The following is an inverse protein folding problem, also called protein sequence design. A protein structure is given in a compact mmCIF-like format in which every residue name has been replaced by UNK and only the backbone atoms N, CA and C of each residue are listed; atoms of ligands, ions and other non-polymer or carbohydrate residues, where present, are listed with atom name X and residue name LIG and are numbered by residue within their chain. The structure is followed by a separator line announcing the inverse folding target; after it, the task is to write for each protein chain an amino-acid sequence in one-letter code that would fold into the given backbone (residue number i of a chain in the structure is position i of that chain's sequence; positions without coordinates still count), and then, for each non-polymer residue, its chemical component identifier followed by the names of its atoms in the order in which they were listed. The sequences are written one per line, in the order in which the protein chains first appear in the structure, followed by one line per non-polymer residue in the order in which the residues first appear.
data_IF_654847067462
#
_entry.id   IF_654847067462
#
_cell.length_a   1.000
_cell.length_b   1.000
_cell.length_c   1.000
_cell.angle_alpha   90.00
_cell.angle_beta   90.00
_cell.angle_gamma   90.00
#
_symmetry.space_group_name_H-M   'P 1'
#
loop_
_entity.id
_entity.type
_entity.pdbx_description
1 polymer ?
#
# COMPACT_ATOMS: atom_id res chain seq x y z
N UNK A 1 27.16 37.64 -7.77
CA UNK A 1 26.13 38.38 -8.07
C UNK A 1 25.56 37.00 -9.47
N UNK A 2 25.00 36.15 -9.35
CA UNK A 2 23.80 35.48 -10.42
C UNK A 2 22.95 35.46 -9.86
N UNK A 3 22.19 36.43 -10.08
CA UNK A 3 20.67 36.80 -9.88
C UNK A 3 19.92 35.28 -10.23
N UNK A 4 19.50 34.45 -9.28
CA UNK A 4 18.35 33.36 -9.69
C UNK A 4 17.65 34.11 -10.12
N UNK A 5 16.68 33.45 -10.78
CA UNK A 5 15.13 33.80 -11.38
C UNK A 5 14.14 33.21 -9.99
N UNK A 6 13.24 34.59 -9.20
CA UNK A 6 12.50 33.58 -8.08
C UNK A 6 11.25 32.93 -8.97
N UNK A 7 11.23 32.39 -9.96
CA UNK A 7 10.07 31.43 -10.78
C UNK A 7 10.73 30.43 -11.31
N UNK A 8 11.78 29.64 -11.03
CA UNK A 8 12.17 28.51 -11.47
C UNK A 8 11.55 27.11 -10.40
N UNK A 9 10.44 26.73 -10.70
CA UNK A 9 9.62 25.62 -9.93
C UNK A 9 10.93 24.43 -10.41
N UNK A 10 12.02 24.41 -9.83
CA UNK A 10 13.57 22.95 -10.31
C UNK A 10 12.37 21.58 -10.25
N UNK A 11 12.24 20.93 -10.79
CA UNK A 11 11.24 19.40 -10.73
C UNK A 11 12.38 19.17 -9.70
N UNK A 12 12.03 18.36 -9.01
CA UNK A 12 12.65 17.63 -7.66
C UNK A 12 13.64 16.51 -8.03
N UNK A 13 14.83 16.33 -8.37
CA UNK A 13 15.59 15.28 -8.74
C UNK A 13 14.88 14.11 -9.30
N UNK A 14 15.15 13.06 -9.91
CA UNK A 14 14.45 11.70 -9.99
C UNK A 14 14.91 11.16 -8.90
N UNK A 15 13.84 10.57 -8.60
CA UNK A 15 13.78 9.54 -8.09
C UNK A 15 14.00 7.85 -8.94
N UNK A 16 15.36 7.40 -8.60
CA UNK A 16 15.77 6.06 -8.81
C UNK A 16 15.56 4.91 -8.53
N UNK A 17 15.77 5.12 -7.06
CA UNK A 17 15.76 3.75 -5.94
C UNK A 17 15.03 4.35 -5.17
N UNK A 18 14.07 3.42 -4.46
CA UNK A 18 13.21 3.59 -3.40
C UNK A 18 13.82 2.16 -2.61
N UNK A 19 14.78 2.13 -1.34
CA UNK A 19 14.73 0.99 -0.48
C UNK A 19 13.90 0.92 1.17
N UNK A 20 13.20 -0.15 1.09
CA UNK A 20 12.99 -0.38 2.64
C UNK A 20 13.48 -1.55 3.11
N UNK A 21 14.32 -1.45 3.64
CA UNK A 21 14.84 -2.95 4.73
C UNK A 21 15.82 -3.75 3.28
N UNK A 22 15.24 -5.37 2.45
CA UNK A 22 15.51 -6.01 1.92
C UNK A 22 14.69 -5.74 0.66
N UNK A 23 13.55 -5.20 0.49
CA UNK A 23 13.14 -4.65 -0.24
C UNK A 23 13.06 -3.57 -1.08
N UNK A 24 13.52 -3.64 -2.29
CA UNK A 24 14.35 -2.40 -3.22
C UNK A 24 13.26 -2.14 -4.48
N UNK A 25 12.41 -1.40 -4.97
CA UNK A 25 12.42 -0.27 -6.15
C UNK A 25 13.11 0.19 -7.12
N UNK A 26 13.25 0.41 -7.93
CA UNK A 26 14.50 0.79 -9.23
C UNK A 26 13.34 0.98 -9.95
N UNK A 27 13.57 2.40 -10.19
CA UNK A 27 13.55 2.86 -11.68
C UNK A 27 14.15 3.29 -12.80
N UNK A 28 13.67 2.08 -13.89
CA UNK A 28 14.83 1.74 -15.06
C UNK A 28 13.80 2.89 -16.32
N UNK A 29 14.41 3.29 -17.16
CA UNK A 29 14.08 3.92 -19.23
C UNK A 29 14.57 3.26 -19.47
N UNK A 30 15.46 2.30 -19.65
CA UNK A 30 16.04 1.51 -20.79
C UNK A 30 16.62 0.24 -20.22
N UNK A 31 17.14 -0.90 -21.14
CA UNK A 31 17.97 -1.99 -20.72
C UNK A 31 19.16 -1.51 -20.35
N UNK A 32 19.74 -0.79 -20.64
CA UNK A 32 21.42 -0.23 -20.49
C UNK A 32 21.35 -0.08 -18.89
N UNK A 33 20.41 1.28 -18.39
CA UNK A 33 20.39 1.06 -17.38
C UNK A 33 20.29 -0.19 -16.05
N UNK A 34 19.52 -0.90 -16.80
CA UNK A 34 19.16 -2.47 -16.12
C UNK A 34 20.74 -3.01 -15.91
N UNK A 35 21.31 -2.75 -16.64
CA UNK A 35 22.98 -3.58 -16.76
C UNK A 35 23.75 -2.84 -15.89
N UNK A 36 23.93 -1.37 -16.24
CA UNK A 36 24.62 -0.68 -14.84
C UNK A 36 24.08 -0.92 -13.64
N UNK A 37 22.71 -1.30 -13.33
CA UNK A 37 22.31 -1.60 -12.23
C UNK A 37 22.62 -2.93 -11.63
N UNK A 38 23.01 -3.60 -12.63
CA UNK A 38 23.46 -5.20 -12.30
C UNK A 38 25.15 -5.52 -12.15
N UNK A 39 25.81 -4.25 -12.64
CA UNK A 39 26.94 -4.23 -12.23
C UNK A 39 27.42 -3.83 -10.90
N UNK A 40 26.54 -2.55 -10.21
CA UNK A 40 26.19 -2.29 -9.37
C UNK A 40 25.82 -3.22 -8.15
N UNK A 41 25.03 -4.01 -8.54
CA UNK A 41 24.12 -5.11 -7.61
C UNK A 41 25.45 -6.37 -7.24
N UNK A 42 26.12 -6.39 -9.09
CA UNK A 42 27.36 -7.26 -8.26
C UNK A 42 28.33 -7.52 -7.54
N UNK A 43 28.78 -5.81 -7.43
CA UNK A 43 29.75 -5.57 -6.88
C UNK A 43 29.34 -5.53 -4.97
N UNK A 44 27.96 -5.41 -5.15
CA UNK A 44 26.98 -5.52 -3.52
C UNK A 44 27.41 -6.69 -2.86
N UNK A 45 27.42 -8.07 -4.12
CA UNK A 45 27.11 -8.96 -3.70
C UNK A 45 28.10 -9.58 -3.43
N UNK A 46 29.34 -9.63 -4.09
CA UNK A 46 30.52 -9.49 -4.08
C UNK A 46 31.02 -8.86 -2.66
N UNK A 47 30.46 -7.92 -2.09
CA UNK A 47 31.44 -7.06 -1.00
C UNK A 47 30.75 -7.61 0.01
N UNK A 48 29.39 -8.11 0.45
CA UNK A 48 28.60 -8.51 1.37
C UNK A 48 28.04 -9.66 1.59
N UNK A 49 28.34 -10.55 0.59
CA UNK A 49 27.91 -12.01 0.43
C UNK A 49 26.26 -12.14 0.32
N UNK A 50 25.56 -11.35 0.39
CA UNK A 50 24.14 -11.16 0.28
C UNK A 50 24.42 -11.58 -1.72
N UNK A 51 22.64 -11.84 -2.22
CA UNK A 51 22.44 -12.54 -3.05
C UNK A 51 21.20 -11.94 -3.63
N UNK A 52 20.71 -11.46 -4.67
CA UNK A 52 19.44 -11.19 -5.33
C UNK A 52 18.55 -12.49 -5.85
N UNK A 53 17.73 -12.27 -5.20
CA UNK A 53 16.48 -13.31 -5.52
C UNK A 53 15.95 -12.96 -6.82
N UNK A 54 16.18 -13.30 -7.85
CA UNK A 54 15.79 -12.83 -9.20
C UNK A 54 14.22 -13.59 -9.02
N UNK A 55 13.96 -14.14 -9.09
CA UNK A 55 12.38 -15.61 -8.86
C UNK A 55 11.67 -14.59 -7.92
N UNK A 56 11.73 -13.73 -7.12
CA UNK A 56 11.07 -12.93 -6.24
C UNK A 56 11.11 -11.42 -7.23
N UNK A 57 12.38 -10.95 -7.93
CA UNK A 57 12.09 -9.68 -8.33
C UNK A 57 11.06 -9.66 -9.53
N UNK A 58 10.17 -8.17 -9.59
CA UNK A 58 9.07 -7.98 -9.99
C UNK A 58 8.80 -7.06 -11.35
N UNK A 59 8.99 -7.20 -12.39
CA UNK A 59 8.89 -5.55 -13.00
C UNK A 59 7.22 -5.07 -13.46
N UNK A 60 7.20 -3.81 -13.41
CA UNK A 60 5.85 -3.48 -13.73
C UNK A 60 6.23 -1.80 -14.61
N UNK A 61 5.19 -2.15 -15.71
CA UNK A 61 5.47 -1.27 -16.67
C UNK A 61 4.57 0.15 -16.00
N UNK A 62 5.03 1.17 -15.60
CA UNK A 62 4.71 2.70 -15.27
C UNK A 62 3.58 3.35 -16.41
N UNK A 63 3.78 2.99 -17.82
CA UNK A 63 2.92 3.64 -18.64
C UNK A 63 1.39 2.55 -18.76
N UNK A 64 1.63 0.95 -17.84
CA UNK A 64 0.45 -0.09 -17.78
C UNK A 64 0.68 -0.53 -19.10
N UNK A 65 1.41 -0.61 -20.23
CA UNK A 65 1.12 -1.32 -21.32
C UNK A 65 2.50 -2.08 -21.31
N UNK A 66 2.58 -3.41 -21.87
CA UNK A 66 2.99 -4.12 -22.44
C UNK A 66 4.11 -3.42 -22.99
N UNK A 67 5.40 -4.23 -23.10
CA UNK A 67 6.82 -3.73 -23.26
C UNK A 67 7.69 -4.98 -23.94
N UNK A 68 6.99 -5.76 -25.06
CA UNK A 68 7.85 -6.86 -25.28
C UNK A 68 9.27 -6.95 -25.80
N UNK A 69 10.04 -5.85 -26.16
CA UNK A 69 11.59 -6.07 -25.83
C UNK A 69 11.98 -5.98 -24.32
N UNK A 70 11.16 -5.28 -23.41
CA UNK A 70 11.61 -5.63 -22.15
C UNK A 70 11.34 -6.52 -21.26
N UNK A 71 10.10 -7.53 -21.84
CA UNK A 71 9.44 -8.74 -20.89
C UNK A 71 10.90 -9.99 -21.48
N UNK A 72 11.24 -9.85 -22.67
CA UNK A 72 12.39 -10.70 -23.54
C UNK A 72 13.50 -10.24 -22.78
N UNK A 73 14.10 -9.15 -22.64
CA UNK A 73 15.72 -8.79 -22.38
C UNK A 73 15.50 -9.10 -20.86
N UNK A 74 14.25 -9.05 -19.49
CA UNK A 74 13.73 -9.53 -18.33
C UNK A 74 14.61 -11.01 -18.28
N UNK A 75 13.29 -11.40 -19.15
CA UNK A 75 13.31 -13.31 -19.00
C UNK A 75 14.53 -14.10 -18.82
N UNK A 76 15.87 -13.07 -19.87
CA UNK A 76 16.91 -13.68 -20.85
C UNK A 76 17.87 -13.23 -19.11
N UNK A 77 17.50 -12.35 -18.31
CA UNK A 77 17.87 -11.92 -17.17
C UNK A 77 17.41 -12.75 -15.51
N UNK A 78 16.09 -13.84 -15.93
CA UNK A 78 16.01 -14.85 -15.03
C UNK A 78 15.14 -13.85 -14.55
N UNK A 79 14.17 -12.59 -14.72
CA UNK A 79 13.06 -12.03 -13.87
C UNK A 79 12.36 -12.44 -14.77
N UNK A 80 11.29 -13.33 -14.40
CA UNK A 80 9.98 -13.49 -15.72
C UNK A 80 8.59 -13.11 -14.81
N UNK A 81 8.89 -12.53 -14.15
CA UNK A 81 7.50 -12.03 -13.36
C UNK A 81 7.29 -10.32 -13.41
N UNK A 82 6.55 -10.15 -15.22
CA UNK A 82 6.11 -9.00 -15.54
C UNK A 82 4.85 -8.44 -15.23
N UNK A 83 4.32 -7.39 -14.62
CA UNK A 83 3.19 -7.16 -14.58
C UNK A 83 2.79 -5.68 -15.32
N UNK A 84 1.97 -5.48 -16.44
CA UNK A 84 1.09 -4.29 -16.68
C UNK A 84 -0.40 -4.76 -16.96
N UNK A 85 -1.43 -3.69 -17.53
CA UNK A 85 -2.63 -3.45 -17.24
C UNK A 85 -3.15 -4.99 -17.66
N UNK A 86 -2.56 -5.73 -18.43
CA UNK A 86 -3.12 -7.35 -19.01
C UNK A 86 -2.92 -8.31 -17.40
N UNK A 87 -1.98 -7.98 -16.82
CA UNK A 87 -2.14 -8.91 -15.81
C UNK A 87 -3.20 -9.22 -14.48
N UNK A 88 -3.46 -9.94 -14.31
CA UNK A 88 -4.87 -10.11 -13.65
C UNK A 88 -4.74 -9.44 -12.54
N UNK A 89 -3.43 -9.91 -11.42
CA UNK A 89 -3.05 -9.34 -9.96
C UNK A 89 -2.15 -7.77 -10.35
N UNK A 90 -2.20 -6.87 -9.39
CA UNK A 90 -1.29 -6.13 -9.17
C UNK A 90 0.14 -6.19 -8.40
N UNK A 91 0.69 -5.45 -9.12
CA UNK A 91 2.61 -6.05 -8.26
C UNK A 91 1.82 -5.11 -6.57
N UNK A 92 2.89 -5.82 -5.85
CA UNK A 92 2.39 -5.53 -4.12
C UNK A 92 4.04 -4.84 -4.06
N UNK A 93 4.00 -3.57 -3.57
CA UNK A 93 5.08 -3.00 -2.62
C UNK A 93 4.45 -2.62 -1.19
N UNK A 94 5.41 -3.33 -0.90
CA UNK A 94 5.33 -2.89 1.00
C UNK A 94 3.64 -2.63 1.59
N UNK A 95 3.16 -3.97 0.84
CA UNK A 95 1.57 -3.96 1.12
C UNK A 95 0.55 -3.08 0.83
N UNK A 96 0.92 -2.30 -0.61
CA UNK A 96 0.44 -1.69 -1.60
C UNK A 96 0.55 -1.90 -2.80
N UNK A 97 -0.77 -2.12 -3.39
CA UNK A 97 -0.93 -2.10 -4.75
C UNK A 97 -0.83 -1.50 -5.82
N UNK A 98 0.08 -1.40 -6.56
CA UNK A 98 0.35 -0.79 -7.98
C UNK A 98 -0.35 -1.37 -9.01
N UNK A 99 -1.82 -0.53 -9.00
CA UNK A 99 -2.81 -0.93 -10.24
C UNK A 99 -2.42 0.04 -11.53
N UNK A 100 -2.20 -1.29 -12.72
CA UNK A 100 -2.38 -0.66 -13.75
C UNK A 100 -3.87 -0.70 -14.73
N UNK A 101 -4.44 -1.06 -14.32
CA UNK A 101 -6.06 -1.45 -14.66
C UNK A 101 -7.06 -1.61 -14.06
N UNK A 102 -8.20 -1.41 -14.32
CA UNK A 102 -9.77 -1.68 -13.40
C UNK A 102 -9.93 -2.67 -12.45
N UNK A 103 -9.41 -3.70 -13.65
CA UNK A 103 -9.64 -5.05 -13.30
C UNK A 103 -8.62 -5.28 -11.90
N UNK A 104 -7.52 -5.15 -12.12
CA UNK A 104 -6.39 -5.36 -11.02
C UNK A 104 -6.77 -4.58 -10.00
N UNK A 105 -7.91 -3.58 -9.64
CA UNK A 105 -7.74 -3.11 -8.45
C UNK A 105 -8.99 -3.41 -7.78
N UNK A 106 -10.26 -3.75 -9.00
CA UNK A 106 -11.06 -4.71 -8.23
C UNK A 106 -10.29 -5.69 -7.83
N UNK A 107 -9.84 -6.92 -8.11
CA UNK A 107 -9.14 -8.09 -7.47
C UNK A 107 -8.20 -7.69 -6.02
N UNK A 108 -7.20 -6.75 -6.08
CA UNK A 108 -6.93 -6.45 -4.88
C UNK A 108 -7.89 -5.87 -3.74
N UNK A 109 -8.80 -4.98 -4.02
CA UNK A 109 -10.04 -5.04 -3.23
C UNK A 109 -10.50 -6.17 -2.90
N UNK A 110 -11.05 -7.02 -3.70
CA UNK A 110 -11.44 -8.62 -3.16
C UNK A 110 -10.82 -9.28 -2.32
N UNK A 111 -9.41 -9.29 -2.83
CA UNK A 111 -8.37 -10.09 -2.11
C UNK A 111 -8.32 -9.53 -0.38
N UNK A 112 -8.86 -8.12 0.04
CA UNK A 112 -7.92 -7.47 1.50
C UNK A 112 -9.48 -8.28 1.93
N UNK A 113 -10.36 -7.49 0.90
CA UNK A 113 -11.97 -8.39 2.13
C UNK A 113 -12.45 -9.53 2.06
N UNK A 114 -11.32 -10.63 1.60
CA UNK A 114 -11.68 -11.74 1.71
C UNK A 114 -10.80 -12.08 2.54
N UNK A 115 -9.54 -11.42 2.48
CA UNK A 115 -8.80 -11.81 3.84
C UNK A 115 -9.42 -11.34 5.56
N UNK A 116 -10.00 -10.34 4.98
CA UNK A 116 -10.64 -9.71 6.17
C UNK A 116 -11.53 -10.78 7.00
N UNK A 117 -13.12 -11.23 5.64
CA UNK A 117 -13.96 -12.15 5.73
C UNK A 117 -12.97 -13.65 6.66
N UNK A 118 -12.62 -13.81 6.09
CA UNK A 118 -11.44 -15.59 6.73
C UNK A 118 -11.12 -14.91 8.27
N UNK A 119 -10.09 -13.67 8.73
CA UNK A 119 -10.03 -13.16 9.84
C UNK A 119 -11.62 -13.48 10.55
N UNK A 120 -12.81 -13.06 10.55
CA UNK A 120 -13.79 -12.52 10.77
C UNK A 120 -13.84 -14.00 11.41
N UNK A 121 -14.46 -15.37 10.38
CA UNK A 121 -14.25 -16.65 10.60
C UNK A 121 -13.33 -17.47 11.63
N UNK A 122 -12.15 -16.75 11.22
CA UNK A 122 -11.52 -17.48 12.14
C UNK A 122 -11.97 -17.37 13.91
N UNK A 123 -11.71 -15.78 13.81
CA UNK A 123 -11.89 -15.18 15.25
C UNK A 123 -13.48 -15.93 15.74
N UNK A 124 -14.33 -15.86 15.15
CA UNK A 124 -15.94 -16.68 15.44
C UNK A 124 -16.08 -17.82 16.21
N UNK A 125 -14.85 -18.71 16.22
CA UNK A 125 -14.87 -20.04 17.04
C UNK A 125 -15.04 -19.63 18.76
N UNK A 126 -14.52 -18.74 18.53
CA UNK A 126 -14.42 -17.85 20.00
C UNK A 126 -15.38 -17.74 20.49
N UNK A 127 -15.83 -18.00 22.16
CA UNK A 127 -17.07 -17.10 22.23
C UNK A 127 -17.17 -16.02 23.14
N UNK A 128 -16.91 -14.71 22.33
CA UNK A 128 -16.62 -13.29 22.24
C UNK A 128 -18.00 -12.59 22.48
N UNK A 129 -17.68 -12.12 23.59
CA UNK A 129 -18.94 -11.17 23.97
C UNK A 129 -18.82 -10.14 22.94
N UNK A 130 -20.10 -8.84 22.85
CA UNK A 130 -19.98 -7.67 21.82
C UNK A 130 -18.96 -6.87 21.90
N UNK A 131 -18.70 -6.29 23.06
CA UNK A 131 -17.31 -5.78 23.20
C UNK A 131 -16.46 -6.29 22.75
N UNK A 132 -16.23 -7.43 23.37
CA UNK A 132 -14.73 -8.53 22.58
C UNK A 132 -14.86 -7.99 21.19
N UNK A 133 -15.60 -8.52 20.44
CA UNK A 133 -15.90 -8.66 18.93
C UNK A 133 -15.44 -7.58 18.07
N UNK A 134 -16.40 -6.15 19.03
CA UNK A 134 -15.94 -4.79 18.74
C UNK A 134 -13.89 -4.88 18.95
N UNK A 135 -13.79 -5.25 19.79
CA UNK A 135 -12.07 -4.76 19.96
C UNK A 135 -11.06 -5.94 19.05
N UNK A 136 -11.65 -6.85 18.83
CA UNK A 136 -11.05 -7.70 18.04
C UNK A 136 -10.79 -6.92 16.78
N UNK A 137 -12.11 -6.54 16.23
CA UNK A 137 -12.08 -5.74 14.84
C UNK A 137 -11.35 -4.51 14.65
N UNK A 138 -11.10 -3.76 15.73
CA UNK A 138 -10.61 -2.54 15.93
C UNK A 138 -9.28 -2.59 15.92
N UNK A 139 -8.90 -3.04 16.85
CA UNK A 139 -7.68 -3.81 17.31
C UNK A 139 -6.80 -4.86 15.63
N UNK A 140 -7.46 -5.86 15.13
CA UNK A 140 -6.59 -6.81 14.81
C UNK A 140 -7.02 -6.64 12.97
N UNK A 141 -8.23 -6.56 12.87
CA UNK A 141 -8.59 -6.75 11.28
C UNK A 141 -9.02 -5.42 10.49
N UNK A 142 -8.91 -4.22 11.33
CA UNK A 142 -9.19 -2.76 10.98
C UNK A 142 -7.80 -2.46 10.79
N UNK A 143 -6.95 -2.53 11.91
CA UNK A 143 -5.14 -2.21 11.97
C UNK A 143 -4.66 -2.33 10.36
N UNK A 144 -4.84 -3.85 10.04
CA UNK A 144 -4.28 -3.86 8.41
C UNK A 144 -4.98 -3.21 7.34
N UNK A 145 -6.87 -3.09 7.56
CA UNK A 145 -7.32 -2.15 6.57
C UNK A 145 -6.64 -0.88 6.48
N UNK A 146 -6.44 -0.36 7.99
CA UNK A 146 -5.65 1.18 7.65
C UNK A 146 -4.94 1.29 7.41
N UNK A 147 -3.65 0.57 6.94
CA UNK A 147 -2.22 0.25 6.36
C UNK A 147 -2.81 0.67 4.96
N UNK A 148 -3.29 -0.10 4.25
CA UNK A 148 -3.73 -0.24 2.87
C UNK A 148 -4.82 1.01 2.61
N UNK A 149 -5.77 1.60 3.31
CA UNK A 149 -6.30 2.86 2.76
C UNK A 149 -5.40 4.27 3.36
N UNK A 150 -4.49 3.64 3.38
CA UNK A 150 -3.57 5.48 3.56
C UNK A 150 -2.99 5.24 2.03
N UNK A 151 -3.38 4.45 0.76
CA UNK A 151 -2.91 5.15 -0.86
C UNK A 151 -3.59 4.21 -1.57
N UNK A 152 -4.33 2.92 -0.70
CA UNK A 152 -5.89 2.63 -1.63
C UNK A 152 -6.91 2.78 -1.29
N UNK A 153 -7.84 3.44 -2.48
CA UNK A 153 -9.28 3.98 -2.58
C UNK A 153 -10.24 3.08 -2.87
N UNK A 154 -10.77 2.69 -1.19
CA UNK A 154 -12.22 1.59 -1.78
C UNK A 154 -13.38 2.46 -2.28
N UNK A 155 -13.98 1.49 -3.17
CA UNK A 155 -15.03 2.25 -4.14
C UNK A 155 -16.06 1.90 -2.41
N UNK A 156 -17.56 3.17 -2.68
CA UNK A 156 -18.28 2.95 -1.79
C UNK A 156 -19.45 1.78 -1.51
N UNK A 157 -19.65 0.90 -2.12
CA UNK A 157 -19.72 -0.60 -2.54
C UNK A 157 -18.76 -1.19 -1.74
N UNK A 158 -17.99 -1.58 -1.81
CA UNK A 158 -16.53 -2.65 -1.37
C UNK A 158 -16.63 -1.52 0.41
N UNK A 159 -16.57 -0.50 0.81
CA UNK A 159 -16.94 0.01 2.08
C UNK A 159 -17.87 -0.20 2.88
N UNK A 160 -18.81 -0.41 2.34
CA UNK A 160 -20.28 -1.22 2.73
C UNK A 160 -20.09 -2.41 2.65
N UNK A 161 -19.79 -3.47 1.84
CA UNK A 161 -19.27 -4.62 2.15
C UNK A 161 -18.23 -4.73 3.88
N UNK A 162 -17.14 -3.66 3.76
CA UNK A 162 -16.26 -3.86 4.81
C UNK A 162 -17.39 -3.69 5.99
N UNK A 163 -18.51 -2.84 6.36
CA UNK A 163 -18.91 -2.88 7.32
C UNK A 163 -20.20 -3.18 7.36
N UNK A 164 -19.88 -4.17 6.40
CA UNK A 164 -21.15 -5.35 6.37
C UNK A 164 -20.82 -6.84 6.85
N UNK A 165 -19.69 -7.05 6.65
CA UNK A 165 -18.75 -8.07 7.49
C UNK A 165 -18.43 -7.92 9.02
N UNK A 166 -18.07 -6.69 9.22
CA UNK A 166 -18.25 -5.96 10.96
C UNK A 166 -19.55 -6.37 11.38
N UNK A 167 -20.22 -6.01 10.97
CA UNK A 167 -21.92 -5.91 11.29
C UNK A 167 -22.38 -7.44 11.51
N UNK A 168 -22.18 -8.30 10.85
CA UNK A 168 -22.47 -9.88 10.67
C UNK A 168 -21.03 -10.21 11.71
N UNK A 169 -20.31 -10.16 11.60
CA UNK A 169 -19.29 -10.78 12.76
C UNK A 169 -19.85 -10.44 14.38
N UNK A 170 -19.79 -9.29 14.89
CA UNK A 170 -20.32 -8.36 15.95
C UNK A 170 -21.93 -9.01 16.29
N UNK A 171 -22.59 -9.15 15.55
CA UNK A 171 -23.70 -9.62 15.74
C UNK A 171 -24.36 -10.95 15.65
N UNK A 172 -22.99 -12.12 15.00
CA UNK A 172 -23.29 -13.27 15.00
C UNK A 172 -23.85 -14.55 16.70
N UNK A 173 -24.81 -15.12 16.18
CA UNK A 173 -25.59 -15.53 17.27
C UNK A 173 -26.43 -14.61 18.14
N UNK A 174 -26.44 -13.38 17.65
CA UNK A 174 -27.81 -12.69 18.37
C UNK A 174 -28.94 -12.94 17.86
N UNK A 175 -30.03 -13.93 19.19
CA UNK A 175 -30.74 -14.88 18.94
C UNK A 175 -32.29 -13.35 19.09
N UNK A 176 -31.93 -12.09 19.47
CA UNK A 176 -33.20 -11.26 20.07
C UNK A 176 -32.80 -9.59 19.52
N UNK A 177 -31.97 -9.35 19.49
CA UNK A 177 -31.79 -7.77 18.31
C UNK A 177 -30.50 -8.19 18.02
N UNK A 178 -30.58 -7.49 16.72
CA UNK A 178 -29.17 -7.17 15.85
C UNK A 178 -28.68 -5.55 15.90
N UNK A 179 -28.09 -5.58 16.38
CA UNK A 179 -27.51 -3.94 16.31
C UNK A 179 -27.33 -3.27 15.09
N UNK A 180 -27.84 -2.45 14.45
CA UNK A 180 -27.20 -1.50 13.51
C UNK A 180 -25.88 -1.26 13.19
N UNK A 181 -25.12 -0.75 12.29
CA UNK A 181 -23.96 -0.71 11.77
C UNK A 181 -23.78 1.05 12.80
N UNK A 182 -24.94 1.91 12.10
CA UNK A 182 -24.44 2.92 12.57
C UNK A 182 -24.13 3.21 14.49
N UNK A 183 -25.49 2.21 14.92
CA UNK A 183 -25.64 2.03 16.57
C UNK A 183 -24.37 1.33 17.13
N UNK A 184 -23.63 0.38 16.20
CA UNK A 184 -22.12 -0.42 16.32
C UNK A 184 -21.47 1.23 17.23
N UNK A 185 -21.30 2.25 15.93
CA UNK A 185 -19.96 2.95 15.73
C UNK A 185 -20.53 4.09 17.19
N UNK A 186 -21.74 4.32 17.36
CA UNK A 186 -22.21 5.21 18.51
C UNK A 186 -20.84 5.22 19.97
N UNK A 187 -20.38 6.69 20.48
CA UNK A 187 -20.40 6.46 21.72
C UNK A 187 -20.57 5.16 23.08
N UNK A 188 -19.99 5.05 24.22
CA UNK A 188 -20.51 3.85 24.63
C UNK A 188 -21.29 4.71 25.30
N UNK A 189 -21.62 5.99 25.84
CA UNK A 189 -22.10 7.04 27.02
C UNK A 189 -23.55 7.17 25.65
N UNK A 190 -23.93 6.69 24.57
CA UNK A 190 -25.04 6.55 24.13
C UNK A 190 -26.32 5.37 23.63
N UNK A 191 -25.01 3.75 24.20
CA UNK A 191 -25.52 2.69 24.10
C UNK A 191 -24.55 2.09 22.76
N UNK A 192 -23.90 2.83 22.09
CA UNK A 192 -22.95 2.19 21.44
C UNK A 192 -22.10 1.58 21.44
N UNK A 193 -21.03 0.68 20.80
CA UNK A 193 -19.98 0.19 20.78
C UNK A 193 -18.55 0.63 20.43
N UNK A 194 -18.50 2.17 20.21
CA UNK A 194 -17.60 2.77 19.49
C UNK A 194 -16.66 1.97 18.42
N UNK A 195 -17.61 0.86 17.71
CA UNK A 195 -16.56 0.87 16.29
C UNK A 195 -16.05 1.71 15.40
N UNK A 196 -14.92 1.45 14.81
CA UNK A 196 -14.66 2.40 13.94
C UNK A 196 -15.32 2.24 12.33
N UNK A 197 -15.63 3.35 11.76
CA UNK A 197 -16.38 3.40 10.62
C UNK A 197 -15.29 3.43 9.52
N UNK A 198 -14.91 2.10 8.46
CA UNK A 198 -14.00 1.81 7.68
C UNK A 198 -14.52 3.29 6.71
N UNK A 199 -15.55 3.94 6.26
CA UNK A 199 -15.62 5.22 5.26
C UNK A 199 -14.98 6.22 5.87
N UNK A 200 -15.44 6.86 7.32
CA UNK A 200 -15.08 8.06 8.14
C UNK A 200 -13.78 7.65 8.32
N UNK A 201 -12.54 6.40 8.82
CA UNK A 201 -11.52 6.36 8.47
C UNK A 201 -10.79 6.36 7.41
N UNK A 202 -11.30 6.23 6.11
CA UNK A 202 -10.46 6.20 5.05
C UNK A 202 -10.21 7.66 4.52
N UNK A 203 -11.55 8.85 4.85
CA UNK A 203 -11.57 9.95 4.34
C UNK A 203 -10.62 10.44 5.16
N UNK A 204 -10.16 10.54 6.74
CA UNK A 204 -9.23 10.98 7.87
C UNK A 204 -8.08 10.70 7.24
N UNK A 205 -7.32 9.37 6.59
CA UNK A 205 -6.72 8.77 6.09
C UNK A 205 -5.61 9.77 5.13
N UNK A 206 -6.80 9.59 3.80
CA UNK A 206 -7.12 10.42 2.88
C UNK A 206 -7.01 12.23 2.81
N UNK A 207 -7.25 12.31 3.72
CA UNK A 207 -7.41 14.32 4.04
C UNK A 207 -6.01 14.69 4.80
N UNK A 208 -5.03 13.59 5.07
CA UNK A 208 -3.81 13.63 5.63
C UNK A 208 -2.65 14.47 4.56
N UNK A 209 -2.95 13.35 3.30
CA UNK A 209 -2.05 13.04 2.20
C UNK A 209 -2.75 14.70 1.01
N UNK A 210 -3.51 14.98 1.07
CA UNK A 210 -4.49 16.01 1.00
C UNK A 210 -4.50 17.46 0.92
N UNK A 211 -4.01 17.91 2.28
CA UNK A 211 -3.43 18.56 3.67
C UNK A 211 -1.86 19.27 3.06
N UNK A 212 -1.21 18.00 2.52
CA UNK A 212 0.05 18.35 2.27
C UNK A 212 0.33 18.74 0.82
N UNK A 213 -0.65 17.91 -0.21
CA UNK A 213 -0.75 18.80 -1.19
C UNK A 213 -1.46 20.55 -1.75
N UNK A 214 -2.46 20.40 -0.75
CA UNK A 214 -2.92 22.08 -0.55
C UNK A 214 -1.92 22.91 -0.21
N UNK A 215 -1.17 22.57 0.91
CA UNK A 215 -0.52 23.46 2.07
C UNK A 215 0.55 22.63 1.84
N UNK A 216 1.42 22.86 0.96
CA UNK A 216 3.08 22.54 0.66
C UNK A 216 3.82 22.96 2.00
N UNK A 217 4.62 22.40 2.51
CA UNK A 217 6.21 22.96 3.67
C UNK A 217 6.39 23.59 2.75
N UNK A 218 6.72 25.13 3.14
CA UNK A 218 8.19 25.94 2.87
C UNK A 218 9.28 24.98 2.30
N UNK A 219 9.60 25.23 0.84
CA UNK A 219 11.04 24.53 0.12
C UNK A 219 12.08 25.04 1.00
N UNK A 220 12.45 24.42 2.28
CA UNK A 220 13.45 24.58 2.86
C UNK A 220 14.07 23.65 3.62
N UNK A 221 14.05 22.34 2.81
CA UNK A 221 14.70 21.10 3.49
C UNK A 221 15.69 20.76 2.33
N UNK A 222 16.76 21.43 1.81
CA UNK A 222 17.40 20.79 1.13
C UNK A 222 18.13 20.04 2.26
N UNK A 223 18.20 18.49 2.37
CA UNK A 223 19.14 17.24 3.36
C UNK A 223 20.18 17.71 2.08
N UNK A 224 20.71 18.32 2.52
CA UNK A 224 22.39 18.39 2.65
C UNK A 224 22.67 17.28 3.64
N UNK A 225 23.31 15.93 2.60
CA UNK A 225 24.29 15.19 3.83
C UNK A 225 25.37 15.82 3.83
N UNK A 226 26.17 16.66 4.48
CA UNK A 226 26.93 17.14 5.04
C UNK A 226 28.13 15.43 5.22
N UNK A 227 28.67 15.27 4.65
CA UNK A 227 29.69 13.94 4.51
C UNK A 227 30.71 15.07 5.21
N UNK A 228 30.73 15.24 6.74
CA UNK A 228 32.10 15.59 6.96
C UNK A 228 33.04 14.37 7.34
N UNK A 229 33.98 14.30 6.47
CA UNK A 229 35.08 14.27 5.99
C UNK A 229 36.43 15.21 6.58
N UNK A 230 36.53 14.98 8.20
CA UNK A 230 37.77 15.73 8.33
C UNK A 230 39.05 14.76 8.74
N UNK A 231 39.94 15.36 8.26
CA UNK A 231 41.31 14.34 8.64
C UNK A 231 41.94 14.30 9.72
#
# INVERSE_FOLDING_TARGET
MLLADPNVFLAPPPIKVLAYADDTLVVLRNPTEFEHLQDIINQYMAASNASLNYSKTQALSLSGKPHPPWISFLQDQGITSWHDRTATEPLTYLGFAICSSANQRATYALSIISKIRAYCQLHSARALTYRGRVTVINALLYSKLWHVMRLFTFSPPELKQLQQLAATFINRGSKIARLAFDHLTQPINQGGLKLLDPATQANALQWRWLYFLIHPPPTSLTFTYAVHSHP
#
